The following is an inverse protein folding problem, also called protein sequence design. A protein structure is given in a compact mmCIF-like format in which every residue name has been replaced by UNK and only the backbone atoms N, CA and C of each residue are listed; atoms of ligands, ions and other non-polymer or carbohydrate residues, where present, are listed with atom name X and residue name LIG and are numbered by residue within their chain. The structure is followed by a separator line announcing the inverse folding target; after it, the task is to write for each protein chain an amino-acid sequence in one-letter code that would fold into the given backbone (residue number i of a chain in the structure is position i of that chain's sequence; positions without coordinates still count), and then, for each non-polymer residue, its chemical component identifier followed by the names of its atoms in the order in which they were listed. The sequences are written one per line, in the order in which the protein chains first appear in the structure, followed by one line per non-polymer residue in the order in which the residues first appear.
data_IF_068039414580
#
_entry.id   IF_068039414580
#
_cell.length_a   1.000
_cell.length_b   1.000
_cell.length_c   1.000
_cell.angle_alpha   90.00
_cell.angle_beta   90.00
_cell.angle_gamma   90.00
#
_symmetry.space_group_name_H-M   'P 1'
#
loop_
_entity.id
_entity.type
_entity.pdbx_description
1 polymer ?
#
# COMPACT_ATOMS: atom_id res chain seq x y z
N UNK A 1 -4.95 19.98 16.77
CA UNK A 1 -4.34 18.92 16.21
C UNK A 1 -3.93 19.55 14.73
N UNK A 2 -2.65 20.28 14.58
CA UNK A 2 -2.60 20.74 13.84
C UNK A 2 -1.67 19.91 12.18
N UNK A 3 -2.29 20.47 10.69
CA UNK A 3 -2.37 19.55 9.70
C UNK A 3 -1.41 20.19 9.09
N UNK A 4 -0.28 19.81 9.60
CA UNK A 4 1.23 20.22 9.14
C UNK A 4 1.35 20.03 7.41
N UNK A 5 1.90 21.24 7.15
CA UNK A 5 1.90 21.35 5.82
C UNK A 5 2.99 19.92 4.56
N UNK A 6 1.92 19.05 4.48
CA UNK A 6 2.20 17.87 3.76
C UNK A 6 2.69 18.52 2.24
N UNK A 7 4.21 18.63 2.70
CA UNK A 7 4.92 18.73 0.94
C UNK A 7 4.75 17.71 -0.13
N UNK A 8 4.80 16.68 0.34
CA UNK A 8 4.61 15.22 -0.82
C UNK A 8 3.62 14.67 -0.03
N UNK A 9 2.50 14.23 -0.56
CA UNK A 9 1.79 12.68 -0.16
C UNK A 9 1.28 11.48 -1.61
N UNK A 10 1.96 10.65 -1.35
CA UNK A 10 1.97 9.52 -2.23
C UNK A 10 0.84 8.58 -1.93
N UNK A 11 -0.28 8.49 -2.63
CA UNK A 11 -1.39 7.38 -2.40
C UNK A 11 -1.53 6.46 -3.77
N UNK A 12 -0.91 5.22 -3.45
CA UNK A 12 -0.95 4.22 -4.54
C UNK A 12 -2.53 3.66 -4.53
N UNK A 13 -2.74 3.57 -6.48
CA UNK A 13 -3.11 4.16 -7.02
C UNK A 13 -4.59 3.61 -6.48
N UNK A 14 -5.95 4.22 -7.58
CA UNK A 14 -7.47 3.64 -6.99
C UNK A 14 -7.62 1.98 -7.08
N UNK A 15 -8.53 2.03 -6.49
CA UNK A 15 -8.90 0.77 -5.72
C UNK A 15 -9.40 -0.06 -7.55
N UNK A 16 -8.71 -1.20 -8.10
CA UNK A 16 -8.95 -1.56 -8.93
C UNK A 16 -10.33 -1.96 -9.46
N UNK A 17 -11.36 -1.33 -10.04
CA UNK A 17 -12.61 -1.90 -10.19
C UNK A 17 -13.19 -3.77 -10.31
N UNK A 18 -12.37 -4.02 -11.03
CA UNK A 18 -12.19 -5.63 -10.89
C UNK A 18 -12.22 -6.06 -9.42
N UNK A 19 -11.62 -5.74 -8.23
CA UNK A 19 -12.00 -5.76 -7.19
C UNK A 19 -14.02 -6.62 -6.95
N UNK A 20 -14.52 -6.11 -7.70
CA UNK A 20 -16.01 -6.08 -7.50
C UNK A 20 -16.66 -7.19 -8.51
N UNK A 21 -16.01 -7.44 -9.41
CA UNK A 21 -16.49 -8.27 -10.61
C UNK A 21 -16.76 -10.19 -10.09
N UNK A 22 -15.56 -10.81 -9.41
CA UNK A 22 -15.64 -11.80 -8.71
C UNK A 22 -16.73 -11.91 -7.89
N UNK A 23 -16.92 -11.01 -7.01
CA UNK A 23 -17.90 -10.61 -6.31
C UNK A 23 -19.19 -10.46 -6.70
N UNK A 24 -19.54 -9.76 -7.64
CA UNK A 24 -20.98 -9.45 -8.76
C UNK A 24 -21.34 -10.56 -9.33
N UNK A 25 -20.35 -11.38 -10.23
CA UNK A 25 -20.52 -12.86 -10.77
C UNK A 25 -20.49 -13.67 -10.02
N UNK A 26 -20.09 -13.72 -8.94
CA UNK A 26 -20.69 -14.61 -7.55
C UNK A 26 -22.04 -14.90 -7.02
N UNK A 27 -22.20 -13.37 -6.77
CA UNK A 27 -23.46 -13.07 -6.51
C UNK A 27 -24.50 -13.61 -6.81
N UNK A 28 -24.37 -13.10 -7.93
CA UNK A 28 -25.41 -13.72 -9.64
C UNK A 28 -25.48 -15.17 -9.65
N UNK A 29 -24.60 -16.14 -9.28
CA UNK A 29 -24.15 -17.34 -9.52
C UNK A 29 -24.94 -17.91 -8.57
N UNK A 30 -25.14 -17.25 -7.16
CA UNK A 30 -25.79 -17.71 -5.91
C UNK A 30 -26.77 -17.88 -6.09
N UNK A 31 -27.54 -16.01 -6.54
CA UNK A 31 -28.82 -15.94 -6.64
C UNK A 31 -29.38 -17.07 -7.91
N UNK A 32 -28.55 -17.59 -8.87
CA UNK A 32 -29.36 -17.82 -9.77
C UNK A 32 -29.49 -19.78 -9.36
N UNK A 33 -28.42 -20.02 -8.81
CA UNK A 33 -28.15 -21.71 -7.98
C UNK A 33 -29.27 -22.00 -7.20
N UNK A 34 -29.35 -20.85 -6.47
CA UNK A 34 -30.35 -20.87 -5.51
C UNK A 34 -32.29 -20.83 -6.14
N UNK A 35 -32.30 -19.89 -6.79
CA UNK A 35 -33.37 -19.74 -7.80
C UNK A 35 -33.69 -21.28 -8.46
N UNK A 36 -32.86 -21.24 -9.01
CA UNK A 36 -32.57 -23.23 -9.85
C UNK A 36 -33.62 -24.20 -8.98
N UNK A 37 -32.53 -24.01 -7.59
CA UNK A 37 -32.69 -24.89 -6.73
C UNK A 37 -33.91 -25.08 -5.86
N UNK A 38 -34.40 -24.04 -5.80
CA UNK A 38 -35.98 -23.90 -5.24
C UNK A 38 -36.55 -24.02 -5.79
N UNK A 39 -36.49 -23.97 -7.19
CA UNK A 39 -37.83 -23.93 -8.49
C UNK A 39 -37.53 -25.69 -8.69
N UNK A 40 -36.83 -26.40 -8.43
CA UNK A 40 -36.66 -27.75 -8.44
C UNK A 40 -37.10 -28.80 -7.34
N UNK A 41 -36.90 -28.36 -5.95
CA UNK A 41 -37.44 -28.93 -4.98
C UNK A 41 -38.08 -28.46 -4.05
N UNK A 42 -38.41 -27.13 -3.91
CA UNK A 42 -39.39 -26.37 -3.08
C UNK A 42 -38.70 -25.85 -1.90
N UNK A 43 -37.13 -25.82 -1.47
CA UNK A 43 -36.81 -26.34 -0.65
C UNK A 43 -35.92 -25.46 -0.73
N UNK A 44 -34.82 -25.21 0.33
CA UNK A 44 -33.94 -23.82 0.75
C UNK A 44 -32.81 -24.95 0.98
N UNK A 45 -31.86 -24.49 0.86
CA UNK A 45 -30.47 -25.86 1.01
C UNK A 45 -29.58 -25.12 2.07
N UNK A 46 -30.10 -24.80 3.07
CA UNK A 46 -29.81 -23.49 4.36
C UNK A 46 -28.02 -24.49 4.56
N UNK A 47 -28.16 -25.34 4.54
CA UNK A 47 -26.75 -26.42 4.57
C UNK A 47 -25.75 -25.92 4.21
N UNK A 48 -25.87 -25.86 2.64
CA UNK A 48 -25.07 -25.24 1.30
C UNK A 48 -24.74 -23.99 1.59
N UNK A 49 -25.91 -22.79 1.72
CA UNK A 49 -25.59 -21.82 2.13
C UNK A 49 -24.29 -21.57 3.27
N UNK A 50 -24.73 -22.20 4.71
CA UNK A 50 -23.86 -21.49 5.66
C UNK A 50 -22.59 -22.00 5.23
N UNK A 51 -22.20 -23.26 4.98
CA UNK A 51 -21.10 -23.85 4.76
C UNK A 51 -20.40 -22.70 3.35
N UNK A 52 -21.09 -23.26 2.29
CA UNK A 52 -20.15 -22.68 0.95
C UNK A 52 -20.71 -20.68 0.90
N UNK A 53 -21.33 -19.80 1.39
CA UNK A 53 -21.26 -18.94 1.79
C UNK A 53 -20.22 -18.27 2.13
N UNK A 54 -19.84 -18.52 3.55
CA UNK A 54 -18.54 -18.23 4.31
C UNK A 54 -17.09 -18.61 3.61
N UNK A 55 -17.14 -19.89 3.17
CA UNK A 55 -15.99 -20.44 2.59
C UNK A 55 -15.45 -19.74 1.40
N UNK A 56 -16.37 -19.24 0.32
CA UNK A 56 -16.25 -18.22 -0.69
C UNK A 56 -16.19 -16.96 -0.21
N UNK A 57 -16.55 -16.07 0.32
CA UNK A 57 -16.22 -14.97 1.00
C UNK A 57 -15.31 -14.94 1.59
N UNK A 58 -14.63 -16.39 2.35
CA UNK A 58 -13.12 -16.27 2.70
C UNK A 58 -12.15 -16.13 1.45
N UNK A 59 -11.98 -17.29 0.26
CA UNK A 59 -11.14 -17.28 -0.56
C UNK A 59 -11.27 -15.80 -0.96
N UNK A 60 -12.29 -15.31 -1.83
CA UNK A 60 -12.69 -13.80 -2.75
C UNK A 60 -12.32 -12.84 -1.82
N UNK A 61 -12.71 -12.95 -0.55
CA UNK A 61 -11.81 -11.63 0.52
C UNK A 61 -10.33 -11.37 0.35
N UNK A 62 -9.31 -12.89 -0.14
CA UNK A 62 -8.09 -12.59 0.04
C UNK A 62 -7.31 -11.85 -0.87
N UNK A 63 -7.49 -11.38 -2.20
CA UNK A 63 -6.78 -10.30 -2.64
C UNK A 63 -7.27 -9.29 -2.71
N UNK A 64 -8.33 -8.80 -1.98
CA UNK A 64 -9.04 -7.86 -1.63
C UNK A 64 -8.23 -7.33 -0.14
N UNK A 65 -8.08 -8.21 0.52
CA UNK A 65 -7.33 -7.63 1.81
C UNK A 65 -5.67 -7.61 1.33
N UNK A 66 -5.28 -8.65 0.84
CA UNK A 66 -4.01 -8.19 -0.22
C UNK A 66 -3.55 -6.59 -0.43
N UNK A 67 -4.55 -6.27 -1.38
CA UNK A 67 -4.96 -5.07 -2.13
C UNK A 67 -4.77 -4.33 -1.04
N UNK A 68 -5.49 -3.94 -0.07
CA UNK A 68 -5.90 -3.12 0.66
C UNK A 68 -4.51 -2.97 1.92
N UNK A 69 -4.27 -4.03 2.05
CA UNK A 69 -3.01 -4.03 2.89
C UNK A 69 -1.68 -3.47 2.02
N UNK A 70 -1.82 -3.66 0.56
CA UNK A 70 -0.98 -2.87 -0.26
C UNK A 70 -0.95 -1.42 0.12
N UNK A 71 -2.36 -0.70 -0.27
CA UNK A 71 -2.85 0.28 0.18
C UNK A 71 -2.49 1.03 1.23
N UNK A 72 -2.42 0.00 2.17
CA UNK A 72 -2.10 1.22 3.62
C UNK A 72 -0.52 1.10 3.56
N UNK A 73 0.65 0.22 3.51
CA UNK A 73 1.64 -0.24 4.12
C UNK A 73 2.56 1.00 2.78
N UNK A 74 2.02 1.40 1.53
CA UNK A 74 2.93 2.24 0.43
C UNK A 74 2.37 3.65 0.40
N UNK A 75 1.66 3.65 1.48
CA UNK A 75 1.68 5.39 1.79
C UNK A 75 2.43 6.06 2.35
N UNK A 76 3.29 7.10 1.34
CA UNK A 76 4.46 7.90 1.46
C UNK A 76 3.90 9.36 2.09
N UNK A 77 4.36 9.74 3.02
CA UNK A 77 3.75 11.02 3.46
C UNK A 77 4.80 11.76 4.30
N UNK A 78 5.34 12.89 3.27
CA UNK A 78 6.67 13.23 3.54
C UNK A 78 5.82 14.66 4.25
N UNK A 79 6.67 15.31 5.43
CA UNK A 79 5.94 16.30 6.51
C UNK A 79 7.87 17.19 6.30
N UNK A 80 7.45 18.49 6.40
CA UNK A 80 9.26 19.32 6.93
C UNK A 80 9.37 18.61 8.08
N UNK A 81 8.92 17.81 9.21
CA UNK A 81 9.99 17.16 10.41
C UNK A 81 10.14 15.90 9.85
N UNK A 82 9.23 14.58 9.30
CA UNK A 82 9.34 13.64 9.18
C UNK A 82 8.57 13.13 7.86
N UNK A 83 9.95 12.42 7.39
CA UNK A 83 9.55 11.43 6.18
C UNK A 83 8.25 9.51 7.07
N UNK A 84 7.08 9.72 6.88
CA UNK A 84 6.29 8.45 7.25
C UNK A 84 6.63 7.27 5.83
N UNK A 85 7.19 6.72 5.94
CA UNK A 85 6.94 5.30 4.34
C UNK A 85 5.88 4.60 5.85
N UNK A 86 4.69 3.99 5.30
CA UNK A 86 4.03 3.39 5.71
C UNK A 86 3.88 2.74 7.43
N UNK A 87 4.43 2.29 8.21
CA UNK A 87 4.47 2.04 9.20
C UNK A 87 6.13 2.46 9.94
N UNK A 88 7.04 3.39 8.96
CA UNK A 88 7.81 3.31 9.68
C UNK A 88 8.25 4.47 9.09
N UNK A 89 9.06 5.57 10.37
CA UNK A 89 8.59 7.27 10.57
C UNK A 89 10.23 7.33 10.77
N UNK A 90 11.02 8.49 10.00
CA UNK A 90 12.38 8.93 9.87
C UNK A 90 12.17 10.53 10.41
N UNK A 91 12.99 10.90 10.83
CA UNK A 91 13.44 12.54 11.02
C UNK A 91 14.09 12.99 9.67
N UNK A 92 13.57 14.14 9.25
CA UNK A 92 14.34 14.47 7.63
C UNK A 92 15.48 14.96 8.27
N UNK A 93 15.50 16.03 9.51
CA UNK A 93 17.02 16.41 9.72
C UNK A 93 18.24 15.39 9.64
N UNK A 94 17.73 14.12 9.40
CA UNK A 94 19.02 12.89 9.83
C UNK A 94 19.08 12.23 8.31
N UNK A 95 18.45 13.00 7.46
CA UNK A 95 18.37 12.01 5.97
C UNK A 95 19.44 13.37 5.24
N UNK A 96 19.78 12.16 3.79
CA UNK A 96 20.71 12.97 3.34
C UNK A 96 20.40 12.38 1.87
N UNK A 97 20.39 13.10 0.51
CA UNK A 97 20.11 13.42 -0.89
C UNK A 97 20.93 11.99 -1.50
N UNK A 98 22.23 12.20 -0.86
CA UNK A 98 23.21 11.01 -1.16
C UNK A 98 23.08 9.93 -0.37
N UNK A 99 23.26 8.53 -1.48
CA UNK A 99 23.59 7.57 -0.60
C UNK A 99 25.07 7.12 -0.41
N UNK A 100 25.38 7.29 0.79
CA UNK A 100 26.70 6.62 1.51
C UNK A 100 27.05 5.05 0.68
N UNK A 101 28.24 4.72 0.06
CA UNK A 101 28.88 3.58 -0.37
C UNK A 101 29.12 2.43 1.05
N UNK A 102 28.03 2.43 2.00
CA UNK A 102 28.59 1.69 3.52
C UNK A 102 28.12 0.27 3.55
N UNK A 103 28.68 -0.77 2.00
CA UNK A 103 29.00 -2.15 1.92
C UNK A 103 27.63 -2.92 2.65
N UNK A 104 27.04 -2.06 3.16
CA UNK A 104 25.58 -2.72 3.73
C UNK A 104 24.33 -2.91 3.35
N UNK A 105 23.67 -3.82 2.90
CA UNK A 105 22.01 -3.67 2.14
C UNK A 105 21.55 -2.57 3.36
N UNK A 106 20.69 -1.50 1.77
CA UNK A 106 19.84 -0.52 2.43
C UNK A 106 18.98 -1.13 3.32
N UNK A 107 18.25 -0.09 4.08
CA UNK A 107 17.07 -0.71 4.99
C UNK A 107 15.62 -0.01 3.91
N UNK A 108 15.02 -1.82 3.73
CA UNK A 108 13.64 -1.14 3.23
C UNK A 108 12.75 -0.50 4.25
N UNK A 109 11.96 0.69 3.95
CA UNK A 109 11.00 1.72 4.57
C UNK A 109 9.54 0.84 3.68
N UNK A 110 8.84 0.70 4.75
CA UNK A 110 7.48 0.50 4.82
C UNK A 110 6.92 -1.02 3.97
N UNK A 111 7.94 -1.62 4.90
CA UNK A 111 7.27 -3.24 4.62
C UNK A 111 7.22 -4.24 3.57
N UNK A 112 8.15 -3.28 2.31
CA UNK A 112 8.27 -4.23 1.60
C UNK A 112 9.30 -5.03 1.53
N UNK A 113 8.91 -5.86 0.84
CA UNK A 113 9.43 -7.48 0.72
C UNK A 113 10.64 -6.86 -0.87
N UNK A 114 10.21 -6.06 -1.35
CA UNK A 114 10.59 -5.96 -3.34
C UNK A 114 9.33 -4.54 -3.79
N UNK A 115 10.07 -4.27 -4.52
CA UNK A 115 9.05 -3.04 -5.51
C UNK A 115 7.98 -3.65 -6.08
N UNK A 116 6.34 -2.96 -5.82
CA UNK A 116 5.45 -3.09 -6.51
C UNK A 116 5.38 -2.91 -8.17
N UNK A 117 5.30 -3.74 -9.18
CA UNK A 117 5.14 -3.48 -10.49
C UNK A 117 4.52 -1.66 -10.73
N UNK A 118 5.25 -0.90 -11.44
CA UNK A 118 4.63 0.08 -11.86
C UNK A 118 5.67 1.53 -10.68
N UNK A 119 6.37 0.98 -9.62
CA UNK A 119 6.95 1.72 -8.65
C UNK A 119 9.00 1.52 -9.63
N UNK A 120 9.23 2.71 -8.80
CA UNK A 120 10.50 2.62 -8.61
C UNK A 120 11.46 2.89 -7.68
N UNK A 121 12.73 1.84 -7.10
CA UNK A 121 13.24 2.28 -6.45
C UNK A 121 13.94 3.52 -6.05
N UNK A 122 14.07 4.26 -5.04
CA UNK A 122 15.05 5.10 -4.54
C UNK A 122 15.51 5.10 -3.66
N UNK A 123 16.63 5.06 -3.48
CA UNK A 123 17.41 4.95 -2.45
C UNK A 123 18.62 6.15 -1.93
N UNK A 124 18.40 6.11 -0.73
CA UNK A 124 18.86 8.04 0.01
C UNK A 124 19.42 7.31 1.39
N UNK A 125 20.93 8.74 1.70
CA UNK A 125 21.92 8.22 3.20
C UNK A 125 20.55 8.80 4.25
N UNK A 126 21.27 8.72 5.07
CA UNK A 126 21.15 9.26 6.47
C UNK A 126 22.31 9.90 6.78
N UNK A 127 22.22 10.99 7.60
CA UNK A 127 23.44 11.08 7.98
C UNK A 127 24.71 10.27 8.77
N UNK A 128 24.11 9.17 9.18
CA UNK A 128 24.71 8.25 10.09
C UNK A 128 25.57 7.11 9.33
N UNK A 129 25.04 6.60 8.29
CA UNK A 129 25.72 6.60 7.44
C UNK A 129 24.31 5.19 6.46
N UNK A 130 23.85 5.34 7.19
CA UNK A 130 22.31 4.25 6.54
C UNK A 130 22.16 4.87 5.55
N UNK A 131 21.70 3.25 4.84
CA UNK A 131 21.00 3.78 3.54
C UNK A 131 19.50 3.29 3.38
N UNK A 132 18.82 4.00 3.17
CA UNK A 132 17.18 3.56 3.02
C UNK A 132 16.87 3.22 1.57
N UNK A 133 15.58 2.35 1.40
CA UNK A 133 15.26 2.26 0.16
C UNK A 133 13.48 2.14 0.00
N UNK A 134 13.22 3.25 -0.72
CA UNK A 134 11.85 3.72 -0.81
C UNK A 134 10.97 3.01 -2.15
N UNK A 135 9.88 2.61 -2.07
CA UNK A 135 9.30 2.41 -3.51
C UNK A 135 8.27 3.17 -3.50
N UNK A 136 8.35 4.21 -4.78
CA UNK A 136 7.92 5.03 -5.26
C UNK A 136 7.57 5.22 -6.50
N UNK A 137 6.24 5.83 -6.69
CA UNK A 137 5.46 6.03 -8.28
C UNK A 137 6.28 6.70 -9.21
N UNK A 138 6.75 8.59 -8.90
CA UNK A 138 7.31 9.25 -9.02
C UNK A 138 8.57 9.40 -8.67
N UNK A 139 9.66 8.75 -9.10
CA UNK A 139 10.97 9.24 -8.34
C UNK A 139 11.74 10.84 -8.25
N UNK A 140 11.35 11.18 -9.27
CA UNK A 140 11.89 12.76 -9.76
C UNK A 140 10.78 13.71 -8.34
N UNK A 141 9.57 13.80 -8.87
CA UNK A 141 8.35 14.61 -7.91
C UNK A 141 8.81 14.29 -6.40
N UNK A 142 9.06 12.97 -5.88
CA UNK A 142 9.87 12.45 -4.20
C UNK A 142 11.22 13.08 -4.01
N UNK A 143 12.17 13.05 -4.81
CA UNK A 143 13.27 12.92 -4.74
C UNK A 143 13.59 14.98 -4.67
N UNK A 144 12.94 15.47 -5.87
CA UNK A 144 12.36 17.06 -5.47
C UNK A 144 11.65 17.41 -4.16
N UNK A 145 10.94 16.93 -3.79
CA UNK A 145 10.15 17.14 -2.64
C UNK A 145 11.17 17.06 -1.21
N UNK A 146 11.72 16.62 -1.27
CA UNK A 146 12.65 15.52 -0.37
C UNK A 146 14.02 16.74 -0.27
N UNK A 147 14.39 17.43 -1.50
CA UNK A 147 15.55 18.36 -1.64
C UNK A 147 14.92 19.62 -0.97
N UNK A 148 13.60 19.52 -1.46
CA UNK A 148 12.94 20.99 -0.65
C UNK A 148 13.15 20.52 0.83
N UNK A 149 12.71 20.03 1.60
CA UNK A 149 12.60 19.64 2.99
C UNK A 149 14.00 19.73 3.55
N UNK A 150 15.03 19.36 2.88
CA UNK A 150 16.46 18.23 3.36
C UNK A 150 17.30 19.94 3.41
N UNK A 151 17.29 20.68 2.07
CA UNK A 151 17.53 22.29 1.83
C UNK A 151 17.44 23.47 2.89
N UNK A 152 15.92 23.00 3.33
CA UNK A 152 16.14 24.00 4.76
C UNK A 152 16.39 23.58 6.15
N UNK A 153 16.90 22.34 6.20
CA UNK A 153 17.68 21.94 7.64
C UNK A 153 19.21 21.97 7.54
N UNK A 154 19.74 22.39 6.65
CA UNK A 154 21.26 22.56 6.74
C UNK A 154 21.72 23.90 7.35
N UNK A 155 20.84 24.99 7.64
CA UNK A 155 21.09 26.01 7.92
C UNK A 155 21.00 26.06 9.64
N UNK A 156 20.77 25.86 9.96
CA UNK A 156 19.86 25.55 11.52
C UNK A 156 21.15 24.86 12.68
#
# INVERSE_FOLDING_TARGET
MSDTDVVYRERPGKLKLWFGIPWAIWAVVMVWSFWDYRSRTGEVPLDALLVLGPLFFAVFSIPGLVSYSKRRYHTITLTPQTLRVGRDSLPVAGLTLESPDSGKPPRLLGGASGVPMGMREVVFGGRGGERYLVAVLDPDAFLAALGRVIAPSSQG
#
